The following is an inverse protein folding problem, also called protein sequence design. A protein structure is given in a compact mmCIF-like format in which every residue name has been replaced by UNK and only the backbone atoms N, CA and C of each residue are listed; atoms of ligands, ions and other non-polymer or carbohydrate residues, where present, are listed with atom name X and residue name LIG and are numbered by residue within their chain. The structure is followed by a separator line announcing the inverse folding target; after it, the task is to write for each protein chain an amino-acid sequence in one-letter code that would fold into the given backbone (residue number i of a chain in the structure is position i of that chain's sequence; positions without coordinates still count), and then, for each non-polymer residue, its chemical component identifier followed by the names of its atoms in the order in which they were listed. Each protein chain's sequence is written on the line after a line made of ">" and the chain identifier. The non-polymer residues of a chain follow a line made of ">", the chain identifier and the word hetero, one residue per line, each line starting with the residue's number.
data_IF_446208738862
#
_entry.id   IF_446208738862
#
_cell.length_a   1.000
_cell.length_b   1.000
_cell.length_c   1.000
_cell.angle_alpha   90.00
_cell.angle_beta   90.00
_cell.angle_gamma   90.00
#
_symmetry.space_group_name_H-M   'P 1'
#
loop_
_entity.id
_entity.type
_entity.pdbx_description
1 polymer ?
#
# COMPACT_ATOMS: atom_id res chain seq x y z
N UNK A 1 10.25 -2.48 -14.07
CA UNK A 1 8.93 -1.33 -13.88
C UNK A 1 7.68 -2.42 -13.41
N UNK A 2 7.26 -2.24 -12.30
CA UNK A 2 6.20 -2.84 -11.44
C UNK A 2 4.92 -2.07 -11.44
N UNK A 3 3.82 -2.69 -11.17
CA UNK A 3 2.60 -2.24 -11.36
C UNK A 3 2.01 -1.53 -9.23
N UNK A 4 1.92 -0.58 -9.19
CA UNK A 4 2.07 -0.32 -7.94
C UNK A 4 0.56 0.58 -7.99
N UNK A 5 -0.05 -0.02 -6.69
CA UNK A 5 -1.21 0.83 -6.29
C UNK A 5 -1.49 1.47 -5.02
N UNK A 6 -1.45 2.64 -5.02
CA UNK A 6 -1.57 3.87 -3.87
C UNK A 6 -2.71 3.87 -3.44
N UNK A 7 -3.25 3.27 -2.01
CA UNK A 7 -4.51 3.53 -1.42
C UNK A 7 -4.54 4.87 -0.43
N UNK A 8 -4.94 6.32 -0.44
CA UNK A 8 -4.99 7.02 0.22
C UNK A 8 -5.97 7.98 -0.05
N UNK A 9 -6.86 8.27 0.90
CA UNK A 9 -7.98 9.26 0.84
C UNK A 9 -7.14 11.05 0.56
N UNK A 10 -6.20 10.92 0.60
CA UNK A 10 -5.44 11.92 0.48
C UNK A 10 -5.22 12.73 -0.73
N UNK A 11 -5.46 13.55 -1.43
CA UNK A 11 -5.84 13.91 -2.87
C UNK A 11 -3.96 14.46 -2.72
N UNK A 12 -2.94 14.98 -2.26
CA UNK A 12 -1.88 15.90 -2.39
C UNK A 12 -0.82 14.57 -1.85
N UNK A 13 -1.05 13.33 -1.34
CA UNK A 13 -0.19 12.20 -1.07
C UNK A 13 -0.36 11.36 -2.15
N UNK A 14 -1.78 10.98 -3.14
CA UNK A 14 -1.81 10.45 -4.06
C UNK A 14 -1.14 10.67 -4.96
N UNK A 15 -1.55 12.19 -5.19
CA UNK A 15 -0.57 12.63 -6.23
C UNK A 15 0.97 12.62 -6.16
N UNK A 16 1.59 12.80 -4.88
CA UNK A 16 2.89 13.04 -4.29
C UNK A 16 3.65 11.91 -4.76
N UNK A 17 2.95 10.24 -4.81
CA UNK A 17 3.40 9.28 -4.64
C UNK A 17 3.33 8.56 -5.83
N UNK A 18 2.33 9.05 -6.56
CA UNK A 18 2.17 8.73 -7.90
C UNK A 18 3.32 9.50 -8.87
N UNK A 19 3.60 10.72 -8.52
CA UNK A 19 4.84 11.27 -8.92
C UNK A 19 6.22 10.82 -9.19
N UNK A 20 6.69 10.40 -7.55
CA UNK A 20 7.66 9.97 -7.22
C UNK A 20 7.91 8.58 -8.33
N UNK A 21 6.58 7.51 -7.98
CA UNK A 21 7.09 6.06 -8.34
C UNK A 21 6.91 6.10 -9.76
N UNK A 22 6.18 7.18 -10.39
CA UNK A 22 6.19 7.51 -12.28
C UNK A 22 7.85 7.59 -13.06
N UNK A 23 8.59 8.38 -11.89
CA UNK A 23 9.65 8.90 -12.01
C UNK A 23 10.75 7.67 -11.76
N UNK A 24 10.41 6.98 -11.36
CA UNK A 24 11.41 5.85 -11.05
C UNK A 24 10.93 4.70 -11.68
N UNK A 25 10.39 4.93 -13.10
CA UNK A 25 9.54 3.86 -13.92
C UNK A 25 8.48 2.70 -13.87
N UNK A 26 7.80 3.25 -12.61
CA UNK A 26 6.89 2.20 -12.03
C UNK A 26 5.43 2.46 -12.98
N UNK A 27 4.65 1.77 -12.73
CA UNK A 27 3.43 1.85 -13.41
C UNK A 27 2.34 2.28 -12.01
N UNK A 28 1.55 3.14 -12.23
CA UNK A 28 1.07 3.34 -10.18
C UNK A 28 -0.24 3.50 -11.00
N UNK A 29 -1.59 2.65 -10.24
CA UNK A 29 -2.83 3.51 -9.87
C UNK A 29 -3.30 4.14 -8.63
N UNK A 30 -3.91 4.63 -8.64
CA UNK A 30 -4.50 5.38 -7.29
C UNK A 30 -5.89 4.65 -7.00
N UNK A 31 -6.05 4.90 -5.68
CA UNK A 31 -7.52 4.52 -5.13
C UNK A 31 -7.47 5.71 -3.92
N UNK A 32 -8.79 5.97 -3.62
CA UNK A 32 -9.34 7.26 -2.82
C UNK A 32 -9.66 6.41 -1.30
N UNK A 33 -10.40 5.44 -1.25
CA UNK A 33 -11.01 4.25 -0.41
C UNK A 33 -10.53 2.62 -0.72
N UNK A 34 -11.33 2.13 0.76
CA UNK A 34 -11.21 0.97 0.32
C UNK A 34 -11.45 0.18 -0.91
N UNK A 35 -13.17 0.79 -1.43
CA UNK A 35 -13.86 0.13 -2.05
C UNK A 35 -13.42 0.08 -3.88
N UNK A 36 -12.88 1.46 -3.63
CA UNK A 36 -11.70 1.43 -5.04
C UNK A 36 -10.32 0.42 -5.28
N UNK A 37 -9.91 0.79 -3.80
CA UNK A 37 -8.81 -0.05 -3.63
C UNK A 37 -9.68 -2.15 -4.12
N UNK A 38 -10.81 -2.21 -3.85
CA UNK A 38 -11.42 -3.72 -3.69
C UNK A 38 -11.07 -3.84 -5.25
N UNK A 39 -11.82 -2.79 -5.89
CA UNK A 39 -12.38 -3.13 -7.14
C UNK A 39 -10.82 -3.26 -8.37
N UNK A 40 -9.79 -2.22 -7.73
CA UNK A 40 -8.83 -2.13 -8.45
C UNK A 40 -8.02 -3.52 -8.22
N UNK A 41 -8.05 -4.33 -6.71
CA UNK A 41 -7.78 -5.83 -6.98
C UNK A 41 -8.48 -7.06 -7.60
N UNK A 42 -9.47 -6.60 -7.78
CA UNK A 42 -10.31 -7.32 -8.35
C UNK A 42 -10.04 -7.46 -9.64
N UNK A 43 -9.45 -6.41 -10.56
CA UNK A 43 -9.27 -6.36 -11.91
C UNK A 43 -7.65 -6.67 -12.25
N UNK A 44 -6.70 -6.66 -11.36
CA UNK A 44 -5.55 -7.00 -11.25
C UNK A 44 -4.96 -6.95 -10.07
N UNK A 45 -3.81 -7.99 -10.16
CA UNK A 45 -2.88 -8.22 -8.94
C UNK A 45 -1.94 -7.08 -8.95
N UNK A 46 -1.76 -6.02 -8.29
CA UNK A 46 -0.57 -5.13 -8.52
C UNK A 46 0.53 -6.13 -7.84
N UNK A 47 1.90 -5.50 -8.38
CA UNK A 47 3.01 -6.28 -7.83
C UNK A 47 3.20 -5.22 -6.14
N UNK A 48 2.57 -4.63 -5.89
CA UNK A 48 2.82 -3.70 -5.03
C UNK A 48 1.56 -2.88 -4.21
N UNK A 49 1.69 -2.43 -3.19
CA UNK A 49 0.12 -1.97 -2.73
C UNK A 49 1.36 -1.33 -1.56
N UNK A 50 0.83 0.43 -1.45
CA UNK A 50 0.93 1.44 -0.72
C UNK A 50 -0.42 1.38 -0.02
N UNK A 51 -0.60 1.23 1.27
CA UNK A 51 -1.86 1.10 1.90
C UNK A 51 -2.62 2.18 2.95
N UNK A 52 -2.71 3.18 3.22
CA UNK A 52 -3.03 4.35 4.08
C UNK A 52 -4.35 3.36 5.19
N UNK A 53 -3.98 3.69 6.17
CA UNK A 53 -4.49 2.80 7.52
C UNK A 53 -6.64 3.69 7.82
N UNK A 54 -6.04 5.23 7.55
CA UNK A 54 -7.00 5.64 7.91
C UNK A 54 -7.97 6.57 6.54
N UNK A 55 -8.92 5.90 6.56
CA UNK A 55 -10.20 5.69 5.48
C UNK A 55 -11.59 5.72 5.64
N UNK A 56 -12.15 6.85 5.27
CA UNK A 56 -13.27 6.99 5.21
C UNK A 56 -14.64 6.03 5.50
N UNK A 57 -14.28 5.07 4.65
CA UNK A 57 -14.91 3.91 4.34
C UNK A 57 -14.83 2.82 5.22
N UNK A 58 -13.66 2.11 5.05
CA UNK A 58 -12.97 0.90 5.70
C UNK A 58 -11.29 1.05 5.82
N UNK A 59 -10.94 0.97 7.77
CA UNK A 59 -9.36 1.27 7.00
C UNK A 59 -8.95 -0.02 7.12
N UNK A 60 -7.93 0.78 6.61
CA UNK A 60 -6.30 0.08 5.93
C UNK A 60 -6.16 -1.54 6.65
N UNK A 61 -6.07 -1.76 7.76
CA UNK A 61 -5.71 -2.78 8.36
C UNK A 61 -6.70 -3.64 8.42
N UNK A 62 -8.21 -3.55 8.32
CA UNK A 62 -9.18 -3.86 7.72
C UNK A 62 -9.84 -4.74 6.26
N UNK A 63 -9.12 -3.69 5.61
CA UNK A 63 -8.68 -3.87 4.24
C UNK A 63 -7.82 -5.09 4.03
N UNK A 64 -6.63 -4.97 4.76
CA UNK A 64 -5.29 -5.86 4.73
C UNK A 64 -5.57 -7.41 5.02
N UNK A 65 -6.65 -7.21 5.78
CA UNK A 65 -7.77 -8.62 7.15
C UNK A 65 -8.53 -9.21 5.81
N UNK A 66 -9.26 -8.58 5.20
CA UNK A 66 -10.28 -8.81 4.25
C UNK A 66 -9.51 -9.79 3.05
N UNK A 67 -7.87 -8.89 2.77
CA UNK A 67 -7.46 -9.82 1.32
C UNK A 67 -6.88 -11.25 2.11
N UNK A 68 -6.17 -10.67 3.30
CA UNK A 68 -5.41 -12.16 4.02
C UNK A 68 -7.07 -13.37 4.18
N UNK A 69 -8.03 -12.94 4.51
CA UNK A 69 -8.82 -14.34 4.10
C UNK A 69 -9.19 -14.94 3.30
N UNK A 70 -9.88 -13.69 2.40
CA UNK A 70 -9.83 -14.22 1.00
C UNK A 70 -9.09 -14.79 -0.10
N UNK A 71 -7.76 -14.98 0.43
CA UNK A 71 -6.48 -15.33 -0.32
C UNK A 71 -6.30 -14.54 -1.44
N UNK A 72 -6.63 -12.94 -1.28
CA UNK A 72 -6.17 -11.87 -2.40
C UNK A 72 -5.30 -10.98 -1.52
N UNK A 73 -4.59 -11.39 -0.38
CA UNK A 73 -3.18 -10.88 0.25
C UNK A 73 -1.93 -11.62 -0.80
N UNK A 74 -1.54 -11.54 -1.65
CA UNK A 74 -0.60 -12.28 -2.23
C UNK A 74 0.51 -11.60 -2.62
N UNK A 75 0.25 -9.94 -2.60
CA UNK A 75 1.74 -9.16 -3.23
C UNK A 75 1.78 -8.58 -1.91
N UNK A 76 2.81 -7.73 -1.94
CA UNK A 76 3.85 -7.31 -0.60
C UNK A 76 2.33 -6.21 -0.67
N UNK A 77 2.30 -5.76 0.84
CA UNK A 77 1.47 -4.40 1.30
C UNK A 77 2.24 -3.92 1.98
N UNK A 78 2.52 -2.43 1.93
CA UNK A 78 3.41 -1.49 3.26
C UNK A 78 1.92 -0.90 3.41
N UNK A 79 1.87 -0.22 4.55
CA UNK A 79 1.14 0.89 5.20
C UNK A 79 1.77 1.85 5.62
N UNK A 80 0.40 2.70 5.55
CA UNK A 80 0.96 3.92 6.03
C UNK A 80 0.12 4.70 6.91
N UNK A 81 0.70 5.09 7.66
CA UNK A 81 -0.18 6.74 8.32
C UNK A 81 0.71 7.41 9.59
N UNK A 82 -0.11 8.25 9.41
CA UNK A 82 0.24 9.82 10.74
C UNK A 82 -0.19 9.83 12.14
N UNK A 83 -1.12 8.89 12.62
CA UNK A 83 -1.33 8.41 13.71
C UNK A 83 -1.39 7.06 14.08
N UNK A 84 -0.78 5.98 13.59
CA UNK A 84 -0.41 4.85 13.89
C UNK A 84 0.41 4.58 15.34
N UNK A 85 -0.48 3.72 16.04
CA UNK A 85 0.26 3.36 17.28
C UNK A 85 0.96 2.10 16.77
N UNK A 86 1.70 1.27 17.79
CA UNK A 86 2.82 0.50 17.91
C UNK A 86 2.07 -0.84 17.63
N UNK A 87 1.14 -1.19 18.03
CA UNK A 87 -0.24 -1.92 18.66
C UNK A 87 -0.71 -2.19 16.97
N UNK A 88 -1.08 -1.08 16.36
CA UNK A 88 -1.82 -0.95 15.10
C UNK A 88 -0.80 -1.56 14.09
N UNK A 89 0.67 -0.96 14.49
CA UNK A 89 1.74 -1.93 13.23
C UNK A 89 2.31 -2.64 13.64
N UNK A 90 1.99 -3.41 14.59
CA UNK A 90 2.21 -4.86 15.28
C UNK A 90 0.82 -5.65 14.66
N UNK A 91 -0.08 -5.25 14.89
CA UNK A 91 -1.05 -6.22 14.39
C UNK A 91 -1.55 -6.13 12.82
N UNK A 92 -1.06 -5.10 12.09
CA UNK A 92 -0.59 -5.18 10.47
C UNK A 92 0.42 -5.95 9.97
N UNK A 93 1.45 -6.29 10.16
CA UNK A 93 2.29 -7.30 10.21
C UNK A 93 1.97 -8.59 10.52
N UNK A 94 1.54 -8.68 11.84
CA UNK A 94 1.21 -9.99 11.81
C UNK A 94 -0.06 -10.72 10.96
N UNK A 95 -0.89 -9.73 10.35
CA UNK A 95 -1.77 -10.33 9.13
C UNK A 95 -1.04 -10.56 8.05
N UNK A 96 0.28 -9.75 7.59
CA UNK A 96 0.84 -9.65 6.57
C UNK A 96 1.21 -8.52 5.65
N UNK A 97 1.69 -7.41 6.37
CA UNK A 97 1.58 -6.38 5.83
C UNK A 97 3.44 -6.81 6.14
N UNK A 98 4.01 -6.12 5.10
CA UNK A 98 5.79 -6.33 4.62
C UNK A 98 6.44 -4.79 5.47
N UNK A 99 5.85 -4.08 5.47
CA UNK A 99 6.53 -2.43 6.38
C UNK A 99 5.42 -1.48 6.61
N UNK A 100 5.23 -0.55 7.37
CA UNK A 100 5.08 0.18 7.79
C UNK A 100 5.81 1.64 7.72
N UNK A 101 5.02 2.51 6.66
CA UNK A 101 5.36 4.35 6.82
C UNK A 101 4.99 4.83 7.60
N UNK A 102 5.84 5.72 8.25
CA UNK A 102 5.09 6.94 9.48
C UNK A 102 4.84 7.81 8.68
N UNK A 103 3.85 9.14 8.00
CA UNK A 103 4.06 9.97 7.70
C UNK A 103 4.23 11.27 8.76
N UNK A 104 5.16 11.97 7.84
CA UNK A 104 5.42 12.35 6.82
C UNK A 104 6.41 11.43 6.25
N UNK A 105 5.87 11.09 4.79
CA UNK A 105 7.04 9.76 4.70
C UNK A 105 8.22 10.54 3.52
N UNK A 106 9.88 10.43 4.00
CA UNK A 106 10.58 10.51 3.39
C UNK A 106 10.65 10.16 2.15
N UNK A 107 11.30 10.69 1.19
CA UNK A 107 11.76 10.27 -0.20
C UNK A 107 12.42 8.66 0.10
N UNK A 108 14.17 9.26 0.79
CA UNK A 108 14.17 8.05 1.56
C UNK A 108 13.70 6.77 1.81
N UNK A 109 12.57 6.67 2.16
CA UNK A 109 11.97 6.26 3.34
C UNK A 109 10.90 5.57 2.25
N UNK A 110 10.31 5.84 1.27
CA UNK A 110 9.46 4.94 0.26
C UNK A 110 10.39 4.50 -0.68
N UNK A 111 11.43 4.93 -1.36
CA UNK A 111 12.04 4.20 -2.36
C UNK A 111 12.48 3.12 -1.59
N UNK A 112 13.31 2.70 -0.46
CA UNK A 112 13.67 1.63 0.06
C UNK A 112 12.54 0.75 0.65
N UNK A 113 11.51 1.16 0.71
CA UNK A 113 10.72 0.00 1.38
C UNK A 113 9.66 -0.27 -0.10
N UNK A 114 9.57 0.59 -1.32
CA UNK A 114 9.58 -0.21 -2.56
C UNK A 114 10.57 -0.97 -3.25
N UNK A 115 11.34 -0.85 -2.80
CA UNK A 115 12.61 -1.65 -3.26
C UNK A 115 12.27 -2.85 -2.76
N UNK A 116 12.50 -3.12 -1.77
CA UNK A 116 12.25 -4.24 -0.45
C UNK A 116 11.36 -5.33 -0.95
N UNK A 117 10.07 -4.34 -0.98
CA UNK A 117 8.60 -4.75 -1.35
C UNK A 117 9.12 -5.92 -3.04
N UNK A 118 8.92 -5.25 -3.94
CA UNK A 118 9.37 -5.59 -5.05
C UNK A 118 10.49 -6.59 -5.07
N UNK A 119 11.46 -6.97 -4.27
CA UNK A 119 12.57 -7.27 -4.33
C UNK A 119 11.90 -8.70 -4.11
N UNK A 120 10.84 -9.22 -3.12
CA UNK A 120 10.26 -10.03 -2.53
C UNK A 120 8.94 -10.48 -3.26
N UNK A 121 8.56 -9.61 -4.11
CA UNK A 121 8.08 -9.97 -5.40
C UNK A 121 8.48 -11.11 -6.38
N UNK A 122 8.12 -12.56 -6.65
CA UNK A 122 8.91 -13.34 -7.59
C UNK A 122 8.42 -12.88 -8.57
N UNK A 123 9.29 -12.30 -9.53
CA UNK A 123 9.37 -11.91 -11.02
C UNK A 123 9.04 -13.90 -12.05
N UNK A 124 8.22 -13.91 -12.60
CA UNK A 124 7.92 -15.21 -13.51
C UNK A 124 8.26 -14.57 -14.77
#
# INVERSE_FOLDING_TARGET
>A
MANILVVDDELGIRDLLQEILNDEGHNVEVAENAAQARAARLRDRPDLVLLDIWMPDTDGVTLLKEWSTTGALTMPVIMMSGHATIDTAVEATKIGALAFLEKPITLQKLLKAVEQGLARTVVR
#
